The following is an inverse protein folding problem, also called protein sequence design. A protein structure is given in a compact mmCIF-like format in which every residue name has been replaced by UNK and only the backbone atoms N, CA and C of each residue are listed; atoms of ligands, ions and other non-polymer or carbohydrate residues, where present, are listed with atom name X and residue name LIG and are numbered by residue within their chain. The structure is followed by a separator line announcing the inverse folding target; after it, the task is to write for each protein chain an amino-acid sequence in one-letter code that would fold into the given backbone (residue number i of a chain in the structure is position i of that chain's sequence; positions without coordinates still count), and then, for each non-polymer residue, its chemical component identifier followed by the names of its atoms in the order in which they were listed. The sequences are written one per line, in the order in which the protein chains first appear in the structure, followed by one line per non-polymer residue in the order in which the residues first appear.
data_IF_468074632382
#
_entry.id   IF_468074632382
#
_cell.length_a   1.000
_cell.length_b   1.000
_cell.length_c   1.000
_cell.angle_alpha   90.00
_cell.angle_beta   90.00
_cell.angle_gamma   90.00
#
_symmetry.space_group_name_H-M   'P 1'
#
loop_
_entity.id
_entity.type
_entity.pdbx_description
1 polymer ?
#
# COMPACT_ATOMS: atom_id res chain seq x y z
N UNK A 1 -23.68 -14.36 4.16
CA UNK A 1 -22.71 -13.43 3.55
C UNK A 1 -21.23 -13.83 3.74
N UNK A 2 -20.63 -13.63 2.60
CA UNK A 2 -18.96 -13.79 2.69
C UNK A 2 -18.48 -12.22 2.38
N UNK A 3 -17.09 -12.11 3.26
CA UNK A 3 -16.81 -10.88 2.73
C UNK A 3 -15.41 -11.37 2.14
N UNK A 4 -15.34 -11.15 0.91
CA UNK A 4 -13.52 -11.58 0.63
C UNK A 4 -13.22 -10.05 0.68
N UNK A 5 -12.23 -9.73 1.51
CA UNK A 5 -11.16 -8.62 1.41
C UNK A 5 -10.36 -8.54 0.50
N UNK A 6 -9.92 -9.69 -0.71
CA UNK A 6 -8.99 -9.80 -1.33
C UNK A 6 -9.75 -9.60 -3.12
N UNK A 7 -10.87 -9.35 -3.03
CA UNK A 7 -11.86 -9.14 -4.32
C UNK A 7 -10.84 -8.35 -5.38
N UNK A 8 -10.22 -7.36 -5.22
CA UNK A 8 -9.47 -6.34 -5.94
C UNK A 8 -8.37 -7.11 -6.86
N UNK A 9 -7.54 -8.21 -6.03
CA UNK A 9 -6.68 -8.64 -6.38
C UNK A 9 -6.71 -10.57 -6.75
N UNK A 10 -7.96 -10.71 -7.18
CA UNK A 10 -8.30 -12.00 -7.60
C UNK A 10 -9.08 -12.79 -7.16
N UNK A 11 -9.66 -12.65 -5.80
CA UNK A 11 -10.38 -12.89 -5.17
C UNK A 11 -10.20 -14.20 -4.08
N UNK A 12 -10.74 -14.18 -3.08
CA UNK A 12 -10.47 -15.76 -2.48
C UNK A 12 -11.79 -16.88 -3.01
N UNK A 13 -12.98 -15.76 -3.24
CA UNK A 13 -13.78 -16.64 -3.57
C UNK A 13 -14.85 -16.89 -4.53
N UNK A 14 -14.55 -17.61 -5.35
CA UNK A 14 -15.96 -18.10 -6.70
C UNK A 14 -16.92 -17.15 -6.65
N UNK A 15 -16.93 -17.11 -7.68
CA UNK A 15 -18.39 -15.94 -8.04
C UNK A 15 -18.20 -14.30 -7.15
N UNK A 16 -16.74 -13.79 -6.55
CA UNK A 16 -16.69 -12.86 -6.05
C UNK A 16 -16.71 -11.95 -7.29
N UNK A 17 -17.02 -10.45 -7.25
CA UNK A 17 -16.79 -9.34 -8.47
C UNK A 17 -15.92 -7.80 -7.36
N UNK A 18 -15.09 -7.79 -8.26
CA UNK A 18 -14.31 -6.67 -7.60
C UNK A 18 -15.53 -4.97 -7.52
N UNK A 19 -15.52 -4.60 -6.27
CA UNK A 19 -16.34 -3.62 -6.42
C UNK A 19 -17.75 -3.53 -6.26
N UNK A 20 -18.09 -5.14 -5.89
CA UNK A 20 -19.26 -5.59 -5.99
C UNK A 20 -19.75 -6.57 -4.86
N UNK A 21 -21.30 -5.90 -4.53
CA UNK A 21 -22.35 -7.18 -3.38
C UNK A 21 -23.07 -7.85 -4.24
N UNK A 22 -22.56 -9.25 -4.39
CA UNK A 22 -23.14 -10.16 -5.07
C UNK A 22 -24.11 -11.17 -4.55
N UNK A 23 -25.27 -11.85 -5.22
CA UNK A 23 -25.45 -13.16 -4.83
C UNK A 23 -25.35 -13.93 -5.67
N UNK A 24 -24.73 -15.08 -4.93
CA UNK A 24 -24.67 -16.46 -6.49
C UNK A 24 -25.18 -17.64 -4.98
N UNK A 25 -26.30 -18.34 -5.60
CA UNK A 25 -26.67 -19.18 -4.92
C UNK A 25 -27.71 -18.90 -3.89
N UNK A 26 -27.96 -18.04 -3.58
CA UNK A 26 -28.55 -18.03 -2.01
C UNK A 26 -27.46 -16.97 -1.56
N UNK A 27 -26.29 -17.25 -1.69
CA UNK A 27 -25.02 -16.98 -1.18
C UNK A 27 -25.19 -15.54 -0.98
N UNK A 28 -25.17 -14.26 -0.11
CA UNK A 28 -24.57 -13.09 -0.23
C UNK A 28 -23.20 -12.95 -0.77
N UNK A 29 -22.25 -12.33 -1.59
CA UNK A 29 -20.66 -12.55 -1.36
C UNK A 29 -20.10 -10.77 -1.38
N UNK A 30 -19.85 -10.14 -0.76
CA UNK A 30 -19.21 -8.55 -0.52
C UNK A 30 -17.83 -8.92 -1.00
N UNK A 31 -17.76 -7.87 -2.12
CA UNK A 31 -16.39 -8.11 -3.03
C UNK A 31 -16.39 -6.31 -3.28
N UNK A 32 -16.80 -5.39 -2.28
CA UNK A 32 -16.54 -3.92 -2.66
C UNK A 32 -15.50 -3.31 -2.58
N UNK A 33 -14.69 -3.63 -2.15
CA UNK A 33 -12.84 -3.39 -2.02
C UNK A 33 -13.05 -1.90 -1.25
N UNK A 34 -11.69 -1.48 -1.40
CA UNK A 34 -11.07 -0.24 -0.98
C UNK A 34 -11.81 -0.26 0.37
N UNK A 35 -11.81 -1.21 1.51
CA UNK A 35 -12.13 -0.86 2.69
C UNK A 35 -11.80 0.17 3.73
N UNK A 36 -10.96 0.51 3.66
CA UNK A 36 -10.52 2.14 4.24
C UNK A 36 -11.23 3.11 3.98
N UNK A 37 -11.99 2.97 3.15
CA UNK A 37 -12.77 4.28 2.45
C UNK A 37 -14.35 3.98 3.35
N UNK A 38 -14.73 2.67 3.45
CA UNK A 38 -15.75 2.47 4.51
C UNK A 38 -15.21 3.37 5.97
N UNK A 39 -13.95 3.31 6.56
CA UNK A 39 -13.74 3.71 7.71
C UNK A 39 -12.83 4.99 7.85
N UNK A 40 -13.50 6.10 7.17
CA UNK A 40 -12.17 7.11 6.93
C UNK A 40 -11.63 7.95 7.86
N UNK A 41 -12.35 7.99 8.74
CA UNK A 41 -11.94 8.55 9.93
C UNK A 41 -10.22 7.57 10.45
N UNK A 42 -10.67 6.91 10.82
CA UNK A 42 -9.94 5.67 11.68
C UNK A 42 -8.81 5.34 10.63
N UNK A 43 -8.80 5.37 9.50
CA UNK A 43 -8.12 4.67 8.35
C UNK A 43 -6.83 6.04 8.21
N UNK A 44 -7.72 7.31 8.16
CA UNK A 44 -6.69 8.30 7.87
C UNK A 44 -5.66 8.60 9.04
N UNK A 45 -6.34 8.61 10.26
CA UNK A 45 -5.62 8.47 11.53
C UNK A 45 -4.44 7.80 11.95
N UNK A 46 -4.86 6.34 11.04
CA UNK A 46 -3.83 5.56 11.10
C UNK A 46 -2.31 5.69 10.32
N UNK A 47 -2.95 5.65 9.20
CA UNK A 47 -2.38 6.57 7.50
C UNK A 47 -1.34 7.63 8.50
N UNK A 48 -1.87 8.58 8.74
CA UNK A 48 -1.11 9.79 9.34
C UNK A 48 -0.01 9.49 10.04
N UNK A 49 -0.63 8.68 11.40
CA UNK A 49 0.53 7.75 12.35
C UNK A 49 1.43 7.12 11.93
N UNK A 50 1.75 6.67 10.96
CA UNK A 50 2.35 5.87 10.12
C UNK A 50 3.58 7.11 9.35
N UNK A 51 2.90 7.62 8.83
CA UNK A 51 3.56 9.00 8.13
C UNK A 51 4.38 9.63 9.00
N UNK A 52 3.95 9.90 9.87
CA UNK A 52 4.33 10.54 10.87
C UNK A 52 6.09 9.86 11.97
N UNK A 53 5.85 8.85 11.96
CA UNK A 53 6.40 7.78 12.36
C UNK A 53 7.58 8.05 11.56
N UNK A 54 7.39 7.71 10.62
CA UNK A 54 8.83 7.79 9.18
C UNK A 54 9.09 8.86 9.07
N UNK A 55 8.86 10.28 9.02
CA UNK A 55 8.85 11.70 9.37
C UNK A 55 10.20 11.30 10.59
N UNK A 56 9.60 10.90 11.69
CA UNK A 56 10.08 11.23 12.62
C UNK A 56 11.55 10.63 12.91
N UNK A 57 11.73 9.70 11.88
CA UNK A 57 12.37 8.36 12.23
C UNK A 57 13.64 8.92 11.54
N UNK A 58 13.53 9.96 10.28
CA UNK A 58 14.68 9.93 9.45
C UNK A 58 14.65 12.02 9.77
N UNK A 59 14.07 12.44 10.67
CA UNK A 59 14.34 14.09 11.09
C UNK A 59 15.54 13.87 11.88
N UNK A 60 16.77 14.58 11.40
CA UNK A 60 17.60 15.47 12.45
C UNK A 60 17.28 16.42 13.37
N UNK A 61 16.73 16.51 14.75
CA UNK A 61 16.28 17.77 15.30
C UNK A 61 17.28 19.04 15.17
N UNK A 62 18.11 18.57 15.67
CA UNK A 62 19.56 19.68 15.83
C UNK A 62 20.00 20.40 14.31
N UNK A 63 20.32 19.63 13.18
CA UNK A 63 20.38 20.12 12.18
C UNK A 63 19.36 20.18 11.37
N UNK A 64 17.90 20.51 12.02
CA UNK A 64 16.80 20.87 11.48
C UNK A 64 16.13 20.32 10.04
N UNK A 65 17.19 19.04 9.86
CA UNK A 65 16.93 18.75 8.13
C UNK A 65 16.16 17.16 8.25
N UNK A 66 15.81 16.64 7.11
CA UNK A 66 15.72 15.10 6.89
C UNK A 66 17.56 14.91 6.33
N UNK A 67 17.35 13.82 7.16
CA UNK A 67 18.49 12.76 6.92
C UNK A 67 18.38 11.37 6.52
N UNK A 68 18.36 11.28 5.18
CA UNK A 68 18.17 9.78 4.56
C UNK A 68 18.92 9.55 4.13
N UNK A 69 19.62 8.24 4.58
CA UNK A 69 21.11 7.44 4.29
C UNK A 69 20.04 6.64 3.50
N UNK A 70 20.66 6.34 2.08
CA UNK A 70 19.95 5.34 1.06
C UNK A 70 20.85 4.03 1.29
N UNK A 71 22.07 4.12 1.93
CA UNK A 71 22.28 2.95 2.76
C UNK A 71 21.48 1.90 3.57
N UNK A 72 20.71 2.59 4.49
CA UNK A 72 19.25 2.41 4.87
C UNK A 72 18.80 1.15 4.80
N UNK A 73 18.40 0.24 5.47
CA UNK A 73 17.11 -0.74 4.90
C UNK A 73 15.80 -0.58 4.69
N UNK A 74 15.44 0.05 5.70
CA UNK A 74 14.13 0.81 5.20
C UNK A 74 13.76 1.83 4.08
N UNK A 75 14.87 2.67 4.16
CA UNK A 75 15.07 3.29 3.03
C UNK A 75 14.99 2.48 1.90
N UNK A 76 15.88 1.98 1.61
CA UNK A 76 16.26 0.87 0.52
C UNK A 76 14.79 0.35 0.13
N UNK A 77 14.16 -0.10 1.11
CA UNK A 77 13.10 -0.86 0.87
C UNK A 77 12.01 0.17 0.38
N UNK A 78 12.08 1.45 0.89
CA UNK A 78 11.06 2.33 0.49
C UNK A 78 10.91 3.17 -1.06
N UNK A 79 11.96 3.68 -0.79
CA UNK A 79 12.93 4.56 -1.93
C UNK A 79 12.66 3.76 -3.82
N UNK A 80 11.61 4.28 -4.24
CA UNK A 80 11.77 3.52 -5.42
C UNK A 80 12.61 4.57 -6.30
N UNK A 81 12.73 6.10 -6.87
CA UNK A 81 13.82 6.95 -7.55
C UNK A 81 14.22 8.19 -6.60
N UNK A 82 15.63 8.17 -6.72
CA UNK A 82 16.23 9.79 -6.59
C UNK A 82 17.31 9.72 -7.81
N UNK A 83 17.57 11.50 -7.62
CA UNK A 83 18.22 11.71 -8.60
C UNK A 83 17.64 11.58 -10.17
N UNK A 84 16.71 11.07 -10.81
CA UNK A 84 15.93 10.50 -11.62
C UNK A 84 16.21 9.58 -12.25
N UNK A 85 16.69 8.47 -11.51
CA UNK A 85 17.08 7.42 -11.33
C UNK A 85 16.20 6.22 -10.77
N UNK A 86 15.87 5.04 -11.33
CA UNK A 86 14.91 4.00 -10.35
C UNK A 86 16.36 3.12 -9.93
N UNK A 87 16.30 3.29 -8.10
CA UNK A 87 17.14 2.86 -7.19
C UNK A 87 16.56 1.66 -6.40
N UNK A 88 15.42 1.41 -6.78
CA UNK A 88 14.68 0.10 -5.99
C UNK A 88 15.23 -0.85 -6.96
N UNK A 89 15.53 -1.96 -6.66
CA UNK A 89 16.10 -3.07 -7.57
C UNK A 89 14.57 -3.85 -8.21
N UNK A 90 13.65 -3.77 -7.39
CA UNK A 90 12.68 -4.67 -7.59
C UNK A 90 12.07 -4.40 -9.06
N UNK A 91 11.64 -2.75 -9.00
CA UNK A 91 11.17 -1.90 -9.92
C UNK A 91 11.95 -1.88 -11.07
N UNK A 92 13.52 -1.61 -11.16
CA UNK A 92 14.03 -1.87 -12.03
C UNK A 92 14.47 -3.13 -13.11
N UNK A 93 14.38 -4.26 -12.39
CA UNK A 93 14.20 -5.54 -13.04
C UNK A 93 12.70 -5.87 -13.49
N UNK A 94 11.73 -5.37 -12.94
CA UNK A 94 10.20 -5.12 -13.80
C UNK A 94 10.73 -4.28 -14.66
N UNK A 95 10.76 -2.79 -14.90
CA UNK A 95 11.16 -2.23 -16.18
C UNK A 95 11.99 -2.84 -16.97
N UNK A 96 13.09 -3.28 -17.00
CA UNK A 96 13.51 -4.02 -17.86
C UNK A 96 13.47 -5.42 -18.55
N UNK A 97 12.59 -5.71 -18.27
CA UNK A 97 12.29 -7.39 -18.26
C UNK A 97 10.85 -7.09 -19.23
N UNK A 98 10.42 -5.99 -19.64
CA UNK A 98 9.24 -5.21 -20.11
C UNK A 98 9.37 -4.37 -21.35
N UNK A 99 10.71 -4.87 -22.24
CA UNK A 99 11.57 -4.15 -23.19
C UNK A 99 11.82 -5.55 -23.49
#
# INVERSE_FOLDING_TARGET
VIVDMAAETGGNVEGSVPGQTVTVGGVTIVGDGNWAAAVPRDASQMYASNLGAMIEEFWDKEARRMTIDFADDIIKGCVITHDGRIVNETIAKLRTAGE
#
